data_IF_715696407655
#
_entry.id   IF_715696407655
#
_cell.length_a   1.000
_cell.length_b   1.000
_cell.length_c   1.000
_cell.angle_alpha   90.00
_cell.angle_beta   90.00
_cell.angle_gamma   90.00
#
_symmetry.space_group_name_H-M   'P 1'
#
loop_
_entity.id
_entity.type
_entity.pdbx_description
1 polymer ?
#
# COMPACT_ATOMS: atom_id res chain seq x y z
N UNK A 1 -20.27 15.34 7.73
CA UNK A 1 -19.38 14.29 8.46
C UNK A 1 -18.90 13.30 7.35
N UNK A 2 -17.88 13.12 7.57
CA UNK A 2 -17.31 12.25 6.41
C UNK A 2 -17.04 10.60 7.52
N UNK A 3 -18.34 9.80 6.72
CA UNK A 3 -17.99 8.31 7.44
C UNK A 3 -17.22 7.40 6.98
N UNK A 4 -16.41 7.09 7.76
CA UNK A 4 -15.10 5.81 7.63
C UNK A 4 -15.97 4.86 8.23
N UNK A 5 -16.12 3.89 7.30
CA UNK A 5 -16.47 2.33 7.56
C UNK A 5 -15.60 1.59 7.41
N UNK A 6 -15.36 1.29 8.83
CA UNK A 6 -14.10 -0.06 9.15
C UNK A 6 -14.24 -0.98 9.65
N UNK A 7 -13.72 -1.91 8.27
CA UNK A 7 -14.53 -3.31 8.49
C UNK A 7 -14.72 -3.95 10.34
N UNK A 8 -15.60 -4.70 9.94
CA UNK A 8 -15.88 -4.85 11.61
C UNK A 8 -15.09 -6.06 11.80
N UNK A 9 -14.42 -6.21 12.90
CA UNK A 9 -13.93 -7.46 13.00
C UNK A 9 -14.88 -8.70 13.13
N UNK A 10 -14.03 -9.65 12.35
CA UNK A 10 -14.55 -11.30 12.17
C UNK A 10 -14.89 -12.17 14.01
N UNK A 11 -16.37 -12.24 14.00
CA UNK A 11 -16.52 -12.67 15.25
C UNK A 11 -17.31 -13.82 14.76
N UNK A 12 -16.70 -15.46 15.43
CA UNK A 12 -16.82 -16.47 15.29
C UNK A 12 -18.41 -16.69 16.13
N UNK A 13 -19.70 -16.49 15.18
CA UNK A 13 -20.88 -16.87 16.21
C UNK A 13 -20.62 -18.28 16.92
N UNK A 14 -21.03 -18.80 17.85
CA UNK A 14 -20.81 -19.48 18.31
C UNK A 14 -22.16 -20.75 18.27
N UNK A 15 -21.38 -21.53 17.20
CA UNK A 15 -22.13 -22.91 16.50
C UNK A 15 -21.26 -23.93 17.31
N UNK A 16 -21.88 -24.34 17.77
CA UNK A 16 -20.93 -25.03 18.71
C UNK A 16 -20.09 -26.42 17.72
N UNK A 17 -18.83 -26.99 18.51
CA UNK A 17 -18.32 -27.89 18.38
C UNK A 17 -17.12 -27.60 17.52
N UNK A 18 -16.30 -26.89 17.99
CA UNK A 18 -14.92 -27.03 18.07
C UNK A 18 -14.11 -26.22 19.15
N UNK A 19 -12.69 -26.81 19.67
CA UNK A 19 -12.38 -25.38 20.28
C UNK A 19 -11.76 -24.49 19.31
N UNK A 20 -12.64 -23.08 19.25
CA UNK A 20 -12.46 -22.23 18.64
C UNK A 20 -10.98 -22.04 18.61
N UNK A 21 -10.14 -22.00 17.38
CA UNK A 21 -8.49 -21.29 17.73
C UNK A 21 -9.04 -20.14 18.05
N UNK A 22 -8.52 -19.85 19.05
CA UNK A 22 -8.68 -17.57 19.17
C UNK A 22 -7.77 -17.25 17.95
N UNK A 23 -8.75 -16.33 17.67
CA UNK A 23 -8.43 -15.82 16.69
C UNK A 23 -7.26 -14.80 15.98
N UNK A 24 -6.25 -14.82 15.31
CA UNK A 24 -5.32 -14.28 14.65
C UNK A 24 -5.43 -13.11 14.96
N UNK A 25 -4.21 -12.30 14.93
CA UNK A 25 -4.21 -10.50 14.82
C UNK A 25 -4.37 -10.51 13.21
N UNK A 26 -5.47 -9.59 13.15
CA UNK A 26 -5.84 -8.99 11.67
C UNK A 26 -5.79 -7.98 11.63
N UNK A 27 -5.15 -7.53 10.06
CA UNK A 27 -5.12 -6.27 9.85
C UNK A 27 -5.90 -5.60 8.57
N UNK A 28 -6.62 -4.71 8.54
CA UNK A 28 -7.11 -4.48 7.41
C UNK A 28 -6.48 -2.90 6.95
N UNK A 29 -6.76 -2.60 5.59
CA UNK A 29 -6.12 -1.15 4.59
C UNK A 29 -7.33 -0.50 4.24
N UNK A 30 -7.70 0.16 4.54
CA UNK A 30 -8.91 1.09 3.97
C UNK A 30 -9.20 2.29 3.62
N UNK A 31 -8.90 2.33 2.00
CA UNK A 31 -9.07 3.46 1.12
C UNK A 31 -9.73 4.76 1.79
N UNK A 32 -9.46 6.11 2.42
CA UNK A 32 -10.35 7.13 2.62
C UNK A 32 -10.82 7.79 1.51
N UNK A 33 -11.95 7.95 0.62
CA UNK A 33 -12.75 8.34 -0.63
C UNK A 33 -12.38 9.70 -0.50
N UNK A 34 -12.25 10.76 -1.47
CA UNK A 34 -12.30 11.92 -1.63
C UNK A 34 -11.01 12.43 -1.01
N UNK A 35 -9.94 11.73 -0.74
CA UNK A 35 -8.67 12.08 -0.26
C UNK A 35 -7.42 11.90 -1.26
N UNK A 36 -8.10 11.36 -2.60
CA UNK A 36 -7.28 11.32 -4.43
C UNK A 36 -6.76 12.31 -4.64
N UNK A 37 -5.49 12.61 -4.52
CA UNK A 37 -4.78 13.75 -5.43
C UNK A 37 -3.99 13.17 -6.45
N UNK A 38 -3.49 13.61 -7.41
CA UNK A 38 -3.03 13.54 -8.74
C UNK A 38 -1.79 13.80 -8.96
N UNK A 39 -1.00 12.95 -9.00
CA UNK A 39 0.76 13.64 -8.90
C UNK A 39 1.49 13.55 -9.85
N UNK A 40 1.87 14.99 -10.76
CA UNK A 40 3.31 14.26 -11.65
C UNK A 40 4.20 13.36 -11.19
N UNK A 41 4.21 12.03 -12.01
CA UNK A 41 5.00 10.95 -11.67
C UNK A 41 6.75 11.48 -11.42
N UNK A 42 7.29 11.49 -10.45
CA UNK A 42 8.49 11.56 -10.52
C UNK A 42 9.78 11.45 -11.42
N UNK A 43 9.50 9.91 -11.36
CA UNK A 43 10.07 9.37 -12.41
C UNK A 43 10.56 9.60 -13.86
N UNK A 44 9.14 9.76 -14.69
CA UNK A 44 9.43 9.94 -16.15
C UNK A 44 8.87 12.11 -16.15
N UNK A 45 8.67 12.37 -15.17
CA UNK A 45 8.26 14.16 -15.13
C UNK A 45 7.10 14.09 -15.82
N UNK A 46 5.96 13.14 -15.44
CA UNK A 46 4.79 13.35 -16.93
C UNK A 46 4.97 12.63 -17.98
N UNK A 47 6.26 13.04 -18.70
CA UNK A 47 6.07 12.38 -19.99
C UNK A 47 5.65 10.61 -20.17
N UNK A 48 5.63 9.64 -18.84
CA UNK A 48 5.11 8.30 -19.01
C UNK A 48 6.33 7.57 -19.86
N UNK A 49 7.14 8.00 -20.15
CA UNK A 49 8.70 7.32 -20.73
C UNK A 49 9.42 7.66 -19.95
N UNK A 50 10.38 6.29 -19.82
CA UNK A 50 11.80 7.01 -19.34
C UNK A 50 13.36 6.83 -20.27
N UNK A 51 14.38 7.25 -20.02
CA UNK A 51 15.53 6.74 -20.74
C UNK A 51 15.83 5.31 -21.04
N UNK A 52 15.86 4.64 -22.15
CA UNK A 52 16.51 3.06 -22.04
C UNK A 52 17.45 3.06 -21.39
N UNK A 53 17.60 2.03 -20.54
CA UNK A 53 18.78 2.05 -19.67
C UNK A 53 19.77 1.25 -20.58
N UNK A 54 19.52 0.32 -21.36
CA UNK A 54 19.85 -0.66 -22.41
C UNK A 54 20.46 -0.14 -23.54
N UNK A 55 20.31 1.12 -24.03
CA UNK A 55 20.63 1.75 -25.13
C UNK A 55 21.00 3.31 -24.49
N UNK A 56 21.19 3.38 -23.62
CA UNK A 56 21.37 5.02 -22.80
C UNK A 56 20.57 5.78 -23.44
N UNK A 57 19.47 5.46 -24.28
CA UNK A 57 18.75 6.85 -24.93
C UNK A 57 18.84 6.79 -26.41
N UNK A 58 20.35 5.92 -27.20
CA UNK A 58 20.32 6.12 -28.17
C UNK A 58 19.60 5.20 -29.09
N UNK A 59 18.53 4.25 -28.55
CA UNK A 59 18.11 3.91 -29.62
C UNK A 59 18.21 2.03 -30.30
N UNK A 60 19.90 2.43 -29.67
CA UNK A 60 20.68 1.37 -30.79
C UNK A 60 21.60 0.08 -30.11
N UNK A 61 22.16 -0.57 -30.63
CA UNK A 61 23.02 -1.01 -29.50
C UNK A 61 23.73 -1.66 -30.51
N UNK A 62 25.40 -1.70 -29.89
CA UNK A 62 26.27 -2.78 -31.10
C UNK A 62 26.27 -3.87 -30.91
N UNK A 63 26.20 -4.78 -31.73
CA UNK A 63 26.06 -6.46 -32.15
C UNK A 63 27.15 -7.23 -32.62
N UNK A 64 27.72 -8.19 -32.65
CA UNK A 64 28.46 -8.66 -33.50
C UNK A 64 27.61 -9.98 -34.45
N UNK A 65 27.90 -10.35 -35.28
CA UNK A 65 27.79 -11.38 -36.48
C UNK A 65 28.25 -12.53 -36.13
N UNK A 66 27.69 -13.24 -37.07
CA UNK A 66 28.87 -14.64 -36.79
C UNK A 66 29.88 -15.00 -37.04
N UNK A 67 30.28 -13.93 -38.02
CA UNK A 67 31.46 -13.67 -38.26
C UNK A 67 32.38 -12.53 -37.47
N UNK A 68 31.92 -12.35 -36.34
CA UNK A 68 32.55 -11.27 -35.44
C UNK A 68 32.43 -9.78 -35.45
N UNK A 69 32.53 -9.73 -37.33
CA UNK A 69 32.11 -7.83 -37.21
C UNK A 69 30.76 -7.49 -36.12
N UNK A 70 31.78 -6.16 -35.81
CA UNK A 70 30.14 -5.08 -35.21
C UNK A 70 29.25 -4.43 -36.35
N UNK A 71 27.99 -4.51 -35.62
CA UNK A 71 26.93 -3.81 -36.60
C UNK A 71 26.33 -2.88 -35.36
N UNK A 72 25.51 -2.39 -36.07
CA UNK A 72 24.37 -1.50 -34.90
C UNK A 72 23.01 -1.87 -35.34
N UNK A 73 22.96 -2.71 -34.29
CA UNK A 73 21.12 -2.78 -34.48
C UNK A 73 20.39 -2.49 -33.66
N UNK A 74 18.95 -2.19 -33.71
CA UNK A 74 17.86 -1.54 -32.76
C UNK A 74 18.03 -2.11 -31.71
N UNK A 75 18.24 -1.24 -30.31
CA UNK A 75 17.78 -1.82 -28.95
C UNK A 75 16.86 -2.73 -29.07
N UNK A 76 16.44 -4.02 -28.86
CA UNK A 76 15.20 -4.55 -28.56
C UNK A 76 14.48 -4.11 -27.16
N UNK A 77 15.19 -3.94 -26.59
CA UNK A 77 14.47 -3.17 -25.41
C UNK A 77 13.56 -1.40 -25.81
N UNK A 78 13.66 -0.97 -26.59
CA UNK A 78 12.74 0.12 -27.00
C UNK A 78 12.79 0.30 -28.26
N UNK A 79 12.54 -1.03 -29.43
CA UNK A 79 12.80 -0.91 -30.72
C UNK A 79 13.11 0.45 -31.38
N UNK A 80 13.98 0.72 -30.77
CA UNK A 80 15.00 1.56 -31.87
C UNK A 80 14.81 3.47 -31.11
N UNK A 81 13.37 2.96 -30.11
CA UNK A 81 12.86 4.75 -29.63
C UNK A 81 13.52 5.12 -28.72
N UNK A 82 14.50 4.57 -27.70
CA UNK A 82 15.51 5.26 -27.00
C UNK A 82 15.35 5.47 -25.34
N UNK A 83 13.80 4.78 -25.42
CA UNK A 83 12.68 5.27 -24.61
C UNK A 83 11.77 3.94 -24.47
N UNK A 84 11.92 3.71 -22.66
CA UNK A 84 10.77 2.59 -22.27
C UNK A 84 9.60 3.93 -22.04
N UNK A 85 8.42 2.29 -21.47
CA UNK A 85 7.36 3.00 -21.19
C UNK A 85 8.00 2.96 -19.30
N UNK A 86 7.50 3.81 -18.84
CA UNK A 86 7.50 4.56 -17.37
C UNK A 86 7.17 3.06 -16.43
N UNK A 87 7.54 2.33 -16.07
CA UNK A 87 6.99 1.37 -15.06
C UNK A 87 6.54 1.84 -13.35
N UNK A 88 7.05 2.97 -13.16
CA UNK A 88 6.41 3.60 -11.95
C UNK A 88 4.87 4.00 -12.37
N UNK A 89 5.05 4.54 -13.02
CA UNK A 89 2.98 5.31 -13.85
C UNK A 89 2.80 4.28 -14.66
N UNK A 90 3.27 3.33 -15.24
CA UNK A 90 2.71 2.56 -16.69
C UNK A 90 2.08 2.93 -17.49
N UNK A 91 2.98 4.14 -17.79
CA UNK A 91 2.63 5.05 -18.79
C UNK A 91 1.97 6.44 -18.60
N UNK A 92 1.33 5.95 -17.71
CA UNK A 92 0.12 7.24 -17.53
C UNK A 92 0.84 8.73 -17.66
N UNK A 93 2.29 8.76 -16.64
CA UNK A 93 2.48 10.17 -16.60
C UNK A 93 2.49 10.55 -15.33
N UNK A 94 1.49 10.21 -14.31
CA UNK A 94 0.66 10.77 -13.48
C UNK A 94 0.66 9.90 -12.30
N UNK A 95 0.33 10.14 -11.04
CA UNK A 95 0.25 8.95 -9.87
C UNK A 95 -1.08 9.06 -9.29
N UNK A 96 -2.21 8.57 -8.79
CA UNK A 96 -2.93 8.73 -7.96
C UNK A 96 -2.37 8.85 -6.05
N UNK A 97 -2.62 9.29 -5.37
CA UNK A 97 -1.88 9.13 -3.79
C UNK A 97 -3.16 9.17 -3.15
N UNK A 98 -3.70 8.43 -1.96
CA UNK A 98 -4.51 8.72 -1.12
C UNK A 98 -4.26 8.13 0.30
N UNK A 99 -5.29 8.47 1.03
CA UNK A 99 -4.86 8.52 2.45
C UNK A 99 -5.32 6.46 2.78
N UNK A 100 -4.55 6.00 3.68
CA UNK A 100 -5.57 4.69 3.86
C UNK A 100 -5.48 4.53 5.46
N UNK A 101 -6.49 4.28 5.78
CA UNK A 101 -6.79 3.76 7.70
C UNK A 101 -6.55 2.40 7.66
N UNK A 102 -5.24 1.71 8.52
CA UNK A 102 -4.88 0.98 8.78
C UNK A 102 -5.60 0.49 10.16
N UNK A 103 -6.67 -0.70 9.76
CA UNK A 103 -7.01 -1.03 11.34
C UNK A 103 -6.34 -2.84 11.88
N UNK A 104 -6.18 -2.42 12.81
CA UNK A 104 -5.52 -4.06 13.61
C UNK A 104 -6.41 -4.29 15.26
N UNK A 105 -6.84 -5.35 14.56
CA UNK A 105 -7.63 -6.11 15.94
C UNK A 105 -6.41 -6.78 15.80
N UNK A 106 -6.16 -6.66 17.52
CA UNK A 106 -6.01 -7.67 18.05
C UNK A 106 -6.13 -8.64 19.39
N UNK A 107 -6.04 -9.94 19.73
CA UNK A 107 -6.48 -10.75 20.49
C UNK A 107 -5.96 -10.53 22.02
N UNK A 108 -5.91 -9.95 22.98
CA UNK A 108 -5.41 -10.27 24.02
C UNK A 108 -6.09 -10.91 25.18
N UNK A 109 -5.41 -12.34 25.24
CA UNK A 109 -5.85 -13.11 26.14
C UNK A 109 -5.85 -13.46 27.53
N UNK A 110 -4.72 -12.13 27.74
CA UNK A 110 -3.98 -11.68 29.34
C UNK A 110 -4.69 -10.98 30.17
N UNK A 111 -5.72 -9.88 29.74
CA UNK A 111 -5.91 -8.48 30.27
C UNK A 111 -7.32 -8.35 30.66
N UNK A 112 -8.21 -8.37 31.94
CA UNK A 112 -8.99 -7.32 32.47
C UNK A 112 -9.27 -6.09 32.16
N UNK A 113 -9.60 -5.98 31.18
CA UNK A 113 -9.83 -4.52 30.84
C UNK A 113 -10.69 -3.75 31.81
N UNK A 114 -10.39 -2.75 32.67
CA UNK A 114 -11.42 -2.02 33.24
C UNK A 114 -11.44 -0.46 32.24
N UNK A 115 -12.67 -0.45 31.80
CA UNK A 115 -12.72 0.80 31.52
C UNK A 115 -12.73 2.30 31.70
N UNK A 116 -12.00 2.56 31.78
CA UNK A 116 -11.34 3.99 32.19
C UNK A 116 -11.88 5.52 31.38
N UNK A 117 -12.51 5.99 31.15
CA UNK A 117 -13.22 7.17 30.28
C UNK A 117 -11.95 8.00 30.26
N UNK A 118 -11.13 8.38 29.55
CA UNK A 118 -9.99 9.86 29.33
C UNK A 118 -10.53 10.41 28.58
N UNK A 119 -11.38 11.88 28.79
CA UNK A 119 -11.44 12.94 28.00
C UNK A 119 -9.87 13.62 28.24
N UNK A 120 -9.35 13.66 26.78
CA UNK A 120 -8.84 14.85 26.69
C UNK A 120 -7.71 14.59 25.08
N UNK A 121 -8.14 15.49 24.56
CA UNK A 121 -6.76 15.63 23.25
C UNK A 121 -5.06 15.93 23.42
N UNK A 122 -4.54 14.99 22.43
CA UNK A 122 -2.82 15.21 22.51
C UNK A 122 -2.60 14.14 21.69
N UNK A 123 -2.18 14.14 20.38
CA UNK A 123 -0.70 13.79 19.77
C UNK A 123 0.03 14.83 18.83
N UNK A 124 0.64 15.63 19.03
CA UNK A 124 1.63 16.42 17.92
C UNK A 124 2.81 15.12 17.95
N UNK A 125 2.66 15.94 16.30
CA UNK A 125 4.30 15.58 15.54
C UNK A 125 5.73 14.38 15.87
N UNK A 126 5.85 14.05 14.69
CA UNK A 126 7.21 13.48 14.62
C UNK A 126 7.79 12.46 13.87
N UNK A 127 7.93 12.50 12.24
CA UNK A 127 9.02 12.11 11.22
C UNK A 127 8.51 10.26 10.91
N UNK A 128 7.71 10.44 9.61
CA UNK A 128 8.15 9.28 8.59
C UNK A 128 8.03 9.82 7.22
N UNK A 129 8.11 9.31 6.18
CA UNK A 129 7.95 10.16 4.40
C UNK A 129 6.75 9.83 4.51
N UNK A 130 5.88 11.10 4.30
CA UNK A 130 4.92 10.98 4.32
C UNK A 130 3.86 10.65 3.44
N UNK A 131 3.89 8.87 2.73
CA UNK A 131 3.10 8.75 1.74
C UNK A 131 2.20 7.83 1.85
N UNK A 132 1.99 7.44 3.48
CA UNK A 132 0.67 6.40 3.56
C UNK A 132 0.52 6.87 4.94
N UNK A 133 -0.62 7.35 5.74
CA UNK A 133 -1.03 7.50 7.08
C UNK A 133 -1.27 6.22 7.73
N UNK A 134 -0.52 5.89 8.67
CA UNK A 134 -0.77 4.08 9.81
C UNK A 134 -0.95 4.91 10.95
N UNK A 135 -2.12 5.04 11.44
CA UNK A 135 -2.46 4.15 12.38
C UNK A 135 -4.18 4.10 12.92
N UNK A 136 -4.83 3.22 13.11
CA UNK A 136 -5.98 3.46 14.06
C UNK A 136 -5.91 2.12 14.77
N UNK A 137 -5.46 2.62 16.79
CA UNK A 137 -5.84 1.06 17.40
C UNK A 137 -7.33 0.76 18.00
N UNK A 138 -7.63 -0.36 17.27
CA UNK A 138 -9.24 -0.46 18.22
C UNK A 138 -8.92 -2.14 18.95
N UNK A 139 -9.08 -1.92 20.34
CA UNK A 139 -9.58 -3.05 21.10
C UNK A 139 -11.02 -3.98 21.29
N UNK A 140 -10.70 -5.51 20.55
CA UNK A 140 -12.25 -5.82 20.97
C UNK A 140 -12.19 -6.53 22.34
N UNK A 141 -13.58 -6.07 22.41
CA UNK A 141 -13.95 -6.95 23.89
C UNK A 141 -15.21 -8.15 23.44
N UNK A 142 -15.11 -9.39 24.16
CA UNK A 142 -16.09 -10.05 24.32
C UNK A 142 -17.09 -9.94 25.58
N UNK A 143 -17.90 -9.61 25.24
CA UNK A 143 -19.27 -9.77 26.51
C UNK A 143 -19.04 -10.86 27.47
N UNK A 144 -18.61 -10.44 28.81
CA UNK A 144 -19.15 -11.59 30.00
C UNK A 144 -20.71 -11.10 30.25
N UNK A 145 -21.49 -12.30 29.71
CA UNK A 145 -22.90 -11.92 30.21
C UNK A 145 -23.35 -12.91 31.95
N UNK A 146 -22.37 -12.05 32.65
CA UNK A 146 -22.51 -12.38 34.40
C UNK A 146 -24.44 -12.52 35.11
N UNK A 147 -24.86 -12.86 35.00
CA UNK A 147 -26.07 -12.82 36.01
C UNK A 147 -25.90 -14.54 36.80
N UNK A 148 -25.61 -14.01 37.84
CA UNK A 148 -25.50 -15.39 38.71
C UNK A 148 -25.10 -15.16 40.57
#
# INVERSE_FOLDING_TARGET
>A
MWDISVPKPFFPEDEGSNPVEYEVDSTYDTKLAHTEEVWTCHRCSGSGRVRCGRCRGSGRVTRRDAEGNSYRANCQRCYGSGRVKCGTCDGAGRLVWFKVVVTTFKTVLDDYIFMVFISTNLFDSGFLPDHVIKYVNKTCKRREDGYG
#
